data_IF_259239281934
#
_entry.id   IF_259239281934
#
_cell.length_a   1.000
_cell.length_b   1.000
_cell.length_c   1.000
_cell.angle_alpha   90.00
_cell.angle_beta   90.00
_cell.angle_gamma   90.00
#
_symmetry.space_group_name_H-M   'P 1'
#
loop_
_entity.id
_entity.type
_entity.pdbx_description
1 polymer ?
#
# COMPACT_ATOMS: atom_id res chain seq x y z
N UNK A 1 -38.82 42.58 0.35
CA UNK A 1 -38.48 40.74 0.34
C UNK A 1 -36.93 41.06 0.51
N UNK A 2 -36.77 40.17 1.79
CA UNK A 2 -35.45 39.97 2.60
C UNK A 2 -34.85 38.89 1.60
N UNK A 3 -33.25 39.53 1.33
CA UNK A 3 -32.41 38.65 1.11
C UNK A 3 -32.08 37.85 1.81
N UNK A 4 -31.43 36.64 1.57
CA UNK A 4 -31.05 35.58 2.94
C UNK A 4 -29.69 36.31 2.90
N UNK A 5 -29.28 36.50 4.15
CA UNK A 5 -27.67 36.82 4.65
C UNK A 5 -27.24 35.05 4.31
N UNK A 6 -26.10 35.41 3.94
CA UNK A 6 -25.07 34.35 3.75
C UNK A 6 -24.33 34.29 5.07
N UNK A 7 -25.14 33.00 5.94
CA UNK A 7 -24.43 32.52 7.40
C UNK A 7 -23.10 32.59 6.92
N UNK A 8 -22.12 33.37 7.90
CA UNK A 8 -20.90 33.24 7.68
C UNK A 8 -20.43 31.82 8.61
N UNK A 9 -20.16 30.65 7.89
CA UNK A 9 -19.52 29.90 7.99
C UNK A 9 -18.59 30.29 9.16
N UNK A 10 -18.12 29.64 9.82
CA UNK A 10 -16.69 29.88 10.56
C UNK A 10 -15.62 29.16 10.09
N UNK A 11 -14.96 30.69 9.09
CA UNK A 11 -14.00 29.94 8.61
C UNK A 11 -12.22 29.45 9.82
N UNK A 12 -13.00 28.06 10.66
CA UNK A 12 -12.22 27.69 11.17
C UNK A 12 -11.33 26.85 10.15
N UNK A 13 -10.15 27.67 9.70
CA UNK A 13 -9.27 27.07 9.31
C UNK A 13 -8.68 25.64 10.15
N UNK A 14 -9.10 24.33 9.91
CA UNK A 14 -8.75 23.34 10.71
C UNK A 14 -6.87 23.39 10.75
N UNK A 15 -6.21 23.95 11.75
CA UNK A 15 -4.66 23.90 11.24
C UNK A 15 -4.52 22.62 11.56
N UNK A 16 -4.51 21.44 10.63
CA UNK A 16 -3.62 20.77 11.23
C UNK A 16 -2.44 20.76 11.30
N UNK A 17 -1.33 20.29 12.39
CA UNK A 17 -0.25 20.14 12.41
C UNK A 17 0.55 19.49 13.27
N UNK A 18 1.55 18.44 12.15
CA UNK A 18 1.64 16.89 12.28
C UNK A 18 2.87 17.12 12.53
N UNK A 19 3.60 16.62 13.60
CA UNK A 19 4.62 16.32 13.85
C UNK A 19 5.65 15.31 13.17
N UNK A 20 6.88 15.21 12.37
CA UNK A 20 7.78 14.88 11.82
C UNK A 20 7.15 13.33 12.12
N UNK A 21 7.27 12.85 13.55
CA UNK A 21 7.20 11.36 14.13
C UNK A 21 5.88 10.44 13.64
N UNK A 22 4.85 11.54 13.95
CA UNK A 22 3.82 11.39 13.09
C UNK A 22 3.54 11.15 11.82
N UNK A 23 3.87 11.75 11.14
CA UNK A 23 4.02 11.68 9.58
C UNK A 23 5.12 10.04 9.41
N UNK A 24 5.89 10.27 9.79
CA UNK A 24 6.86 8.85 9.69
C UNK A 24 5.81 7.87 10.14
N UNK A 25 5.12 7.47 11.05
CA UNK A 25 4.48 6.51 11.55
C UNK A 25 2.84 6.27 10.86
N UNK A 26 2.24 7.41 10.22
CA UNK A 26 1.53 7.63 9.24
C UNK A 26 1.95 6.65 8.05
N UNK A 27 3.37 6.83 7.49
CA UNK A 27 3.88 6.39 6.59
C UNK A 27 3.92 5.27 6.43
N UNK A 28 4.16 4.38 7.54
CA UNK A 28 4.40 2.97 7.94
C UNK A 28 3.11 2.54 8.14
N UNK A 29 2.29 2.64 8.43
CA UNK A 29 0.83 2.30 8.67
C UNK A 29 -0.03 2.06 6.98
N UNK A 30 0.39 3.16 6.20
CA UNK A 30 0.13 3.13 5.16
C UNK A 30 0.76 2.38 4.02
N UNK A 31 1.98 1.60 4.35
CA UNK A 31 2.39 0.72 3.92
C UNK A 31 1.93 -0.81 4.40
N UNK A 32 2.12 -0.75 5.19
CA UNK A 32 1.14 -2.28 5.91
C UNK A 32 -0.34 -2.26 5.37
N UNK A 33 -1.05 -1.01 5.03
CA UNK A 33 -2.35 -1.15 4.58
C UNK A 33 -2.77 -1.23 3.30
N UNK A 34 -1.28 -0.74 2.46
CA UNK A 34 -1.26 -1.28 1.02
C UNK A 34 -0.47 -2.45 1.23
N UNK A 35 0.34 -3.23 2.00
CA UNK A 35 0.70 -4.85 1.82
C UNK A 35 -0.86 -5.75 2.25
N UNK A 36 -1.76 -5.44 3.23
CA UNK A 36 -2.90 -5.91 3.58
C UNK A 36 -3.78 -6.12 2.39
N UNK A 37 -3.99 -4.57 1.45
CA UNK A 37 -5.14 -4.64 0.47
C UNK A 37 -4.56 -5.41 -0.79
N UNK A 38 -2.96 -5.76 -1.01
CA UNK A 38 -2.09 -6.27 -1.89
C UNK A 38 -2.67 -7.79 -1.40
N UNK A 39 -2.27 -8.45 -0.36
CA UNK A 39 -3.09 -9.70 0.05
C UNK A 39 -4.13 -10.02 -0.19
N UNK A 40 -5.10 -9.65 0.24
CA UNK A 40 -6.76 -9.33 0.40
C UNK A 40 -7.17 -9.69 -1.90
N UNK A 41 -6.32 -8.70 -2.46
CA UNK A 41 -6.42 -9.02 -3.95
C UNK A 41 -5.69 -10.33 -4.17
N UNK A 42 -4.54 -10.98 -3.68
CA UNK A 42 -3.87 -12.18 -4.05
C UNK A 42 -4.62 -13.38 -3.64
N UNK A 43 -5.69 -13.19 -2.36
CA UNK A 43 -6.23 -14.01 -2.01
C UNK A 43 -7.85 -14.32 -2.84
N UNK A 44 -7.95 -13.15 -3.17
CA UNK A 44 -9.26 -12.95 -4.36
C UNK A 44 -9.38 -13.95 -4.96
N UNK A 45 -7.53 -14.03 -6.25
CA UNK A 45 -7.29 -14.25 -7.49
C UNK A 45 -7.22 -15.81 -7.29
N UNK A 46 -6.85 -15.75 -5.92
CA UNK A 46 -6.59 -17.17 -6.13
C UNK A 46 -7.63 -18.23 -5.49
N UNK A 47 -8.87 -17.33 -5.15
CA UNK A 47 -10.10 -18.24 -4.93
C UNK A 47 -10.68 -18.32 -6.27
N UNK A 48 -10.62 -17.43 -6.78
CA UNK A 48 -11.10 -17.63 -8.31
C UNK A 48 -10.40 -18.27 -9.37
N UNK A 49 -9.24 -18.85 -9.23
CA UNK A 49 -8.60 -20.03 -9.87
C UNK A 49 -9.40 -21.51 -9.54
N UNK A 50 -9.30 -21.12 -7.49
CA UNK A 50 -9.43 -22.84 -6.68
C UNK A 50 -10.95 -22.47 -7.58
N UNK A 51 -12.19 -21.91 -7.66
CA UNK A 51 -13.17 -22.34 -7.91
C UNK A 51 -13.50 -22.62 -9.60
N UNK A 52 -12.68 -21.95 -10.35
CA UNK A 52 -12.73 -22.51 -11.75
C UNK A 52 -12.12 -24.23 -11.76
N UNK A 53 -11.26 -24.11 -10.76
CA UNK A 53 -10.73 -25.73 -10.87
C UNK A 53 -11.40 -26.84 -10.30
N UNK A 54 -12.35 -25.93 -9.33
CA UNK A 54 -13.43 -27.21 -8.71
C UNK A 54 -14.65 -27.58 -9.78
N UNK A 55 -14.82 -26.25 -10.42
CA UNK A 55 -16.09 -26.76 -11.90
C UNK A 55 -15.19 -27.34 -12.98
N UNK A 56 -13.82 -27.66 -12.99
CA UNK A 56 -13.21 -28.89 -14.14
C UNK A 56 -14.34 -30.13 -14.46
N UNK A 57 -14.00 -30.16 -15.13
CA UNK A 57 -14.73 -31.76 -15.45
C UNK A 57 -13.88 -32.74 -15.20
N UNK A 58 -13.85 -33.56 -14.27
CA UNK A 58 -12.82 -34.65 -13.68
C UNK A 58 -12.81 -36.27 -14.24
N UNK A 59 -14.09 -36.43 -15.43
CA UNK A 59 -14.23 -37.46 -16.21
C UNK A 59 -15.22 -37.42 -17.40
N UNK A 60 -15.20 -36.37 -17.97
CA UNK A 60 -15.99 -36.27 -19.32
C UNK A 60 -14.38 -35.83 -20.12
N UNK A 61 -14.81 -36.18 -21.57
CA UNK A 61 -13.94 -35.51 -22.83
C UNK A 61 -13.32 -33.70 -22.61
N UNK A 62 -12.26 -33.47 -21.56
CA UNK A 62 -12.33 -31.47 -21.63
C UNK A 62 -12.12 -31.47 -23.43
N UNK A 63 -13.15 -30.41 -23.54
CA UNK A 63 -13.37 -29.67 -24.14
C UNK A 63 -12.20 -28.69 -24.62
N UNK A 64 -12.82 -28.50 -25.64
CA UNK A 64 -11.24 -27.12 -26.01
C UNK A 64 -11.79 -25.66 -25.54
N UNK A 65 -12.85 -25.50 -25.27
CA UNK A 65 -13.40 -24.25 -24.50
C UNK A 65 -13.04 -24.09 -22.62
N UNK A 66 -13.35 -25.45 -22.13
CA UNK A 66 -12.60 -25.38 -20.55
C UNK A 66 -11.11 -25.50 -20.65
N UNK A 67 -10.31 -25.90 -21.33
CA UNK A 67 -8.59 -25.67 -21.55
C UNK A 67 -8.45 -23.83 -21.52
N UNK A 68 -9.31 -23.59 -22.60
CA UNK A 68 -8.80 -22.36 -22.93
C UNK A 68 -9.53 -20.82 -21.94
N UNK A 69 -10.50 -21.70 -21.08
CA UNK A 69 -10.51 -20.78 -20.04
C UNK A 69 -9.30 -20.92 -18.70
N UNK A 70 -8.82 -22.18 -18.60
CA UNK A 70 -7.73 -22.38 -17.75
C UNK A 70 -6.71 -21.69 -18.34
N UNK A 71 -6.57 -21.65 -19.61
CA UNK A 71 -5.44 -20.72 -19.98
C UNK A 71 -5.30 -19.19 -19.73
N UNK A 72 -6.46 -18.49 -19.94
CA UNK A 72 -7.34 -17.34 -20.17
C UNK A 72 -7.28 -16.62 -18.48
N UNK A 73 -7.23 -18.26 -17.80
CA UNK A 73 -7.71 -17.42 -15.74
C UNK A 73 -5.78 -17.45 -15.93
N UNK A 74 -4.96 -18.75 -16.06
CA UNK A 74 -3.63 -18.40 -15.79
C UNK A 74 -2.85 -17.04 -16.41
N UNK A 75 -3.66 -16.73 -17.65
CA UNK A 75 -2.79 -15.02 -18.22
C UNK A 75 -2.83 -14.36 -17.23
N UNK A 76 -4.05 -14.09 -17.01
CA UNK A 76 -4.45 -13.05 -16.06
C UNK A 76 -4.08 -13.07 -14.88
N UNK A 77 -3.78 -14.31 -13.71
CA UNK A 77 -3.33 -14.55 -12.79
C UNK A 77 -1.68 -13.97 -12.60
N UNK A 78 -1.28 -14.41 -13.58
CA UNK A 78 0.47 -14.25 -14.24
C UNK A 78 0.27 -12.73 -14.41
N UNK A 79 -0.19 -11.80 -14.78
CA UNK A 79 -0.40 -10.25 -15.06
C UNK A 79 -0.38 -9.51 -14.11
N UNK A 80 -1.39 -10.34 -13.00
CA UNK A 80 -1.86 -9.61 -11.63
C UNK A 80 -0.58 -9.84 -11.27
N UNK A 81 0.13 -10.76 -10.63
CA UNK A 81 1.13 -11.30 -10.11
C UNK A 81 2.48 -10.57 -10.37
N UNK A 82 2.45 -9.97 -11.91
CA UNK A 82 3.76 -9.28 -12.28
C UNK A 82 3.32 -7.62 -12.21
N UNK A 83 2.17 -7.47 -12.04
CA UNK A 83 1.59 -6.11 -11.34
C UNK A 83 1.75 -5.60 -9.64
N UNK A 84 1.34 -7.40 -9.20
CA UNK A 84 1.91 -7.33 -7.36
C UNK A 84 3.60 -7.07 -7.85
N UNK A 85 4.46 -7.56 -8.00
CA UNK A 85 6.12 -7.18 -7.95
C UNK A 85 6.20 -5.82 -8.43
N UNK A 86 5.46 -5.51 -8.91
CA UNK A 86 6.16 -3.83 -9.17
C UNK A 86 5.04 -3.01 -8.32
N UNK A 87 4.41 -3.56 -7.61
CA UNK A 87 3.54 -2.62 -6.43
C UNK A 87 4.72 -2.86 -5.45
N UNK A 88 5.42 -4.07 -4.78
CA UNK A 88 5.83 -4.22 -3.89
C UNK A 88 6.99 -3.60 -4.38
N UNK A 89 7.81 -3.69 -5.04
CA UNK A 89 8.88 -3.02 -5.77
C UNK A 89 9.07 -1.97 -5.07
N UNK A 90 8.30 -0.77 -5.25
CA UNK A 90 7.98 0.58 -4.90
C UNK A 90 7.19 0.82 -3.52
N UNK A 91 6.73 0.00 -3.10
CA UNK A 91 6.56 -0.39 -1.30
C UNK A 91 8.04 0.21 -0.54
N UNK A 92 8.92 -1.00 -1.44
CA UNK A 92 10.07 -1.44 -0.99
C UNK A 92 11.35 -0.04 -0.82
N UNK A 93 10.84 0.68 -2.03
CA UNK A 93 11.96 1.65 -1.90
C UNK A 93 11.15 2.66 -1.60
N UNK A 94 9.75 3.04 -0.84
CA UNK A 94 9.04 4.06 0.41
C UNK A 94 9.79 3.38 1.39
N UNK A 95 9.58 2.15 2.12
CA UNK A 95 10.81 1.82 3.25
C UNK A 95 11.59 2.14 3.28
N UNK A 96 12.67 2.07 2.00
CA UNK A 96 14.33 2.36 2.18
C UNK A 96 14.34 3.53 2.61
N UNK A 97 13.68 4.60 1.70
CA UNK A 97 13.51 5.94 2.12
C UNK A 97 13.32 6.57 3.66
N UNK A 98 12.16 5.89 3.95
CA UNK A 98 11.75 5.82 5.30
C UNK A 98 13.22 5.56 6.57
N UNK A 99 13.89 4.72 6.24
CA UNK A 99 14.53 4.27 7.08
C UNK A 99 15.74 5.29 6.86
N UNK A 100 16.23 5.75 5.54
CA UNK A 100 17.14 6.24 5.78
C UNK A 100 16.82 7.95 6.40
N UNK A 101 15.88 8.30 6.45
CA UNK A 101 15.34 9.66 6.69
C UNK A 101 15.33 9.26 8.47
N UNK A 102 15.32 8.09 9.08
CA UNK A 102 15.57 7.49 10.44
C UNK A 102 17.15 8.26 10.71
N UNK A 103 17.34 6.99 9.95
CA UNK A 103 19.27 6.87 9.88
C UNK A 103 20.24 8.00 10.35
N UNK A 104 19.51 8.99 9.34
CA UNK A 104 20.60 10.58 9.01
C UNK A 104 19.99 11.16 9.86
N UNK A 105 18.92 11.16 11.04
CA UNK A 105 17.88 12.04 11.83
C UNK A 105 18.86 11.51 13.30
N UNK A 106 19.45 10.15 13.44
CA UNK A 106 19.76 9.38 14.69
C UNK A 106 21.39 9.78 14.47
N UNK A 107 22.04 9.86 13.31
CA UNK A 107 23.61 10.51 13.05
C UNK A 107 23.83 11.93 13.72
N UNK A 108 22.53 12.79 12.94
CA UNK A 108 22.41 13.79 13.17
C UNK A 108 22.22 14.17 14.86
N UNK A 109 21.67 13.86 15.84
CA UNK A 109 21.61 13.84 17.26
C UNK A 109 22.63 13.42 18.00
N UNK A 110 23.36 12.30 17.31
CA UNK A 110 25.02 11.53 17.98
C UNK A 110 26.25 12.42 18.07
N UNK A 111 25.71 13.46 16.66
CA UNK A 111 27.17 14.32 16.39
C UNK A 111 26.85 15.47 16.93
N UNK A 112 25.47 16.16 17.35
CA UNK A 112 25.14 17.15 18.24
C UNK A 112 25.60 16.96 20.05
N UNK A 113 25.35 16.01 20.10
CA UNK A 113 25.56 15.59 21.90
C UNK A 113 27.20 15.51 21.91
N UNK A 114 28.02 14.86 20.88
CA UNK A 114 29.10 14.74 21.21
C UNK A 114 29.80 16.46 21.00
N UNK A 115 29.24 17.13 20.54
CA UNK A 115 30.13 18.50 20.09
C UNK A 115 29.60 19.63 21.85
N UNK A 116 28.33 19.29 22.07
CA UNK A 116 27.62 20.15 23.56
C UNK A 116 28.66 19.35 24.47
N UNK A 117 29.31 18.15 24.73
CA UNK A 117 30.48 18.18 25.96
C UNK A 117 31.55 18.94 25.74
N UNK A 118 31.95 19.46 24.99
CA UNK A 118 33.27 20.53 24.50
C UNK A 118 33.17 21.88 25.00
N UNK A 119 31.91 22.64 25.40
CA UNK A 119 31.66 23.82 25.81
C UNK A 119 30.80 23.58 27.25
N UNK A 120 32.09 23.69 28.42
CA UNK A 120 32.08 24.10 29.63
C UNK A 120 33.47 24.66 29.88
#
# INVERSE_FOLDING_TARGET
MSQPSLSNAPDSAVNVSITIHEAEALCLIAIALTELSLAHVMHSEAKKTQRLLAAYPQHEQVQSRELCRLLLNDTASLDMMQSIIKQEMLLQSRVESIVELYTEREVIKHVHAQHSGYTS
#
